data_IF_309877633796
#
_entry.id   IF_309877633796
#
_cell.length_a   1.000
_cell.length_b   1.000
_cell.length_c   1.000
_cell.angle_alpha   90.00
_cell.angle_beta   90.00
_cell.angle_gamma   90.00
#
_symmetry.space_group_name_H-M   'P 1'
#
loop_
_entity.id
_entity.type
_entity.pdbx_description
1 polymer ?
#
# COMPACT_ATOMS: atom_id res chain seq x y z
N UNK A 1 -45.02 -49.31 51.42
CA UNK A 1 -45.38 -47.79 51.77
C UNK A 1 -44.96 -46.96 50.87
N UNK A 2 -45.28 -45.80 50.99
CA UNK A 2 -44.91 -45.35 49.20
C UNK A 2 -44.18 -43.91 49.48
N UNK A 3 -43.44 -43.74 47.98
CA UNK A 3 -42.69 -42.44 47.72
C UNK A 3 -42.56 -41.12 48.37
N UNK A 4 -41.77 -40.00 47.80
CA UNK A 4 -41.35 -38.72 47.46
C UNK A 4 -41.12 -38.01 48.43
N UNK A 5 -39.41 -37.32 48.10
CA UNK A 5 -39.23 -36.19 47.89
C UNK A 5 -39.23 -34.74 48.42
N UNK A 6 -38.51 -34.50 48.80
CA UNK A 6 -38.29 -32.41 48.70
C UNK A 6 -37.16 -32.03 48.31
N UNK A 7 -36.94 -30.40 48.45
CA UNK A 7 -35.99 -29.90 47.45
C UNK A 7 -35.55 -28.54 48.14
N UNK A 8 -34.34 -28.04 48.30
CA UNK A 8 -34.32 -26.44 48.62
C UNK A 8 -34.09 -26.15 50.04
N UNK A 9 -32.95 -25.45 50.36
CA UNK A 9 -31.84 -25.04 50.05
C UNK A 9 -30.78 -24.20 51.28
N UNK A 10 -30.00 -23.36 51.27
CA UNK A 10 -29.25 -22.05 50.23
C UNK A 10 -28.12 -21.87 50.78
N UNK A 11 -27.01 -21.02 49.91
CA UNK A 11 -26.04 -20.66 50.45
C UNK A 11 -24.72 -20.68 50.23
N UNK A 12 -23.97 -19.77 49.10
CA UNK A 12 -22.47 -19.14 49.26
C UNK A 12 -21.29 -19.94 50.26
N UNK A 13 -19.91 -19.85 49.50
CA UNK A 13 -19.66 -18.54 48.48
C UNK A 13 -17.94 -18.88 47.94
N UNK A 14 -17.55 -18.40 47.47
CA UNK A 14 -16.25 -18.57 46.32
C UNK A 14 -15.55 -19.23 45.85
N UNK A 15 -14.23 -19.61 44.99
CA UNK A 15 -14.64 -18.92 44.26
C UNK A 15 -13.37 -19.27 43.30
N UNK A 16 -12.87 -19.62 41.55
CA UNK A 16 -11.82 -19.49 41.20
C UNK A 16 -12.32 -19.81 39.84
N UNK A 17 -12.16 -19.13 38.36
CA UNK A 17 -12.22 -19.53 37.12
C UNK A 17 -11.04 -19.31 36.64
N UNK A 18 -10.79 -20.71 35.69
CA UNK A 18 -9.66 -20.83 34.66
C UNK A 18 -9.03 -19.48 33.40
N UNK A 19 -8.19 -18.90 33.85
CA UNK A 19 -7.67 -18.20 32.56
C UNK A 19 -7.37 -18.74 31.57
N UNK A 20 -7.75 -17.53 30.32
CA UNK A 20 -8.26 -18.10 28.94
C UNK A 20 -6.41 -17.09 28.47
N UNK A 21 -5.43 -17.28 27.44
CA UNK A 21 -4.37 -17.38 27.47
C UNK A 21 -3.83 -17.20 25.95
N UNK A 22 -4.10 -16.05 25.25
CA UNK A 22 -3.47 -15.58 24.24
C UNK A 22 -3.14 -16.64 22.34
N UNK A 23 -4.48 -17.15 21.89
CA UNK A 23 -4.07 -17.48 20.74
C UNK A 23 -2.93 -16.47 19.48
N UNK A 24 -1.98 -16.81 18.76
CA UNK A 24 -0.86 -15.67 18.42
C UNK A 24 -1.12 -15.14 17.33
N UNK A 25 -2.16 -14.87 16.60
CA UNK A 25 -2.74 -14.92 15.28
C UNK A 25 -1.40 -14.02 14.37
N UNK A 26 -0.73 -14.74 14.01
CA UNK A 26 0.24 -14.17 12.71
C UNK A 26 -0.68 -13.67 11.86
N UNK A 27 -1.48 -12.18 11.69
CA UNK A 27 -2.23 -11.88 10.64
C UNK A 27 -1.27 -11.35 9.45
N UNK A 28 -0.37 -11.93 8.79
CA UNK A 28 -0.32 -11.69 7.32
C UNK A 28 -1.46 -11.27 6.02
N UNK A 29 -1.77 -10.35 5.96
CA UNK A 29 -2.97 -9.76 5.18
C UNK A 29 -2.02 -10.00 3.58
N UNK A 30 -2.19 -11.06 3.25
CA UNK A 30 -2.02 -11.77 1.91
C UNK A 30 -3.28 -10.86 0.81
N UNK A 31 -2.91 -10.28 0.18
CA UNK A 31 -3.72 -9.08 -0.54
C UNK A 31 -3.64 -10.45 -1.88
N UNK A 32 -5.34 -10.78 -2.15
CA UNK A 32 -5.83 -11.66 -2.94
C UNK A 32 -5.41 -10.67 -4.46
N UNK A 33 -4.68 -11.00 -4.90
CA UNK A 33 -4.54 -10.14 -6.78
C UNK A 33 -5.27 -11.08 -7.44
N UNK A 34 -6.06 -10.25 -7.73
CA UNK A 34 -6.94 -11.10 -8.73
C UNK A 34 -6.39 -11.45 -9.98
N UNK A 35 -6.83 -12.91 -10.87
CA UNK A 35 -5.71 -13.10 -11.96
C UNK A 35 -7.08 -12.75 -13.39
N UNK A 36 -6.30 -11.92 -14.14
CA UNK A 36 -7.01 -11.69 -15.27
C UNK A 36 -7.14 -13.37 -16.11
N UNK A 37 -8.28 -13.06 -16.94
CA UNK A 37 -8.73 -14.26 -17.62
C UNK A 37 -8.07 -14.73 -19.12
N UNK A 38 -8.07 -15.85 -19.30
CA UNK A 38 -6.81 -16.33 -21.04
C UNK A 38 -7.44 -15.90 -21.73
N UNK A 39 -8.70 -14.91 -21.88
CA UNK A 39 -8.89 -14.51 -22.85
C UNK A 39 -8.11 -12.69 -22.79
N UNK A 40 -8.96 -11.95 -21.60
CA UNK A 40 -8.10 -10.84 -21.78
C UNK A 40 -6.75 -10.57 -21.13
N UNK A 41 -5.86 -11.63 -20.96
CA UNK A 41 -4.81 -11.52 -21.17
C UNK A 41 -3.98 -11.87 -22.77
N UNK A 42 -4.75 -12.21 -23.44
CA UNK A 42 -4.21 -11.94 -25.05
C UNK A 42 -4.59 -10.66 -25.50
N UNK A 43 -6.04 -10.36 -25.13
CA UNK A 43 -6.56 -9.29 -25.66
C UNK A 43 -5.37 -7.94 -25.27
N UNK A 44 -5.25 -7.87 -24.07
CA UNK A 44 -4.14 -7.35 -23.36
C UNK A 44 -2.68 -7.26 -24.23
N UNK A 45 -2.40 -7.99 -24.68
CA UNK A 45 -0.70 -8.85 -24.95
C UNK A 45 -1.01 -8.00 -26.42
N UNK A 46 -2.28 -8.49 -27.41
CA UNK A 46 -2.33 -7.28 -28.51
C UNK A 46 -2.55 -5.73 -28.33
N UNK A 47 -3.40 -5.02 -27.63
CA UNK A 47 -3.26 -3.97 -27.31
C UNK A 47 -1.95 -3.90 -26.55
N UNK A 48 -0.69 -3.82 -25.94
CA UNK A 48 0.18 -3.30 -25.59
C UNK A 48 1.19 -4.04 -26.98
N UNK A 49 1.27 -4.22 -27.31
CA UNK A 49 2.14 -4.55 -28.94
C UNK A 49 1.51 -3.01 -29.91
N UNK A 50 0.58 -3.13 -30.04
CA UNK A 50 -0.40 -1.77 -30.91
C UNK A 50 0.24 -0.34 -29.97
N UNK A 51 0.15 -0.55 -29.04
CA UNK A 51 0.29 0.82 -28.22
C UNK A 51 2.32 1.34 -28.10
N UNK A 52 2.98 -0.33 -28.22
CA UNK A 52 4.54 -0.51 -28.59
C UNK A 52 4.97 0.15 -30.28
N UNK A 53 4.12 -0.53 -30.73
CA UNK A 53 4.26 0.10 -32.15
C UNK A 53 4.24 1.62 -32.19
N UNK A 54 3.02 2.28 -32.18
CA UNK A 54 2.33 3.20 -32.19
C UNK A 54 3.69 3.87 -31.26
N UNK A 55 4.01 3.83 -30.27
CA UNK A 55 5.36 4.82 -29.62
C UNK A 55 6.38 4.80 -29.97
N UNK A 56 6.71 3.87 -31.11
CA UNK A 56 8.02 3.45 -31.47
C UNK A 56 7.78 3.75 -32.89
N UNK A 57 7.53 4.16 -33.64
CA UNK A 57 6.90 5.49 -34.80
C UNK A 57 8.14 6.19 -34.74
N UNK A 58 9.13 6.59 -35.88
CA UNK A 58 10.39 7.48 -36.12
C UNK A 58 9.86 8.66 -35.73
N UNK A 59 10.85 9.77 -36.10
CA UNK A 59 10.62 11.00 -35.66
C UNK A 59 10.05 11.83 -36.82
N UNK A 60 10.51 11.31 -37.93
CA UNK A 60 9.87 11.76 -39.25
C UNK A 60 8.52 11.73 -39.57
N UNK A 61 7.93 11.08 -38.50
CA UNK A 61 6.55 11.28 -38.60
C UNK A 61 5.59 12.08 -37.49
N UNK A 62 6.50 12.96 -37.06
CA UNK A 62 5.91 13.44 -35.64
C UNK A 62 5.50 14.64 -35.87
N UNK A 63 4.81 14.76 -37.55
CA UNK A 63 4.08 16.37 -37.94
C UNK A 63 2.57 16.14 -37.53
N UNK A 64 2.05 14.95 -36.64
CA UNK A 64 1.14 14.39 -36.68
C UNK A 64 1.21 14.22 -35.02
N UNK A 65 1.89 14.31 -34.23
CA UNK A 65 1.73 14.51 -32.84
C UNK A 65 0.40 14.48 -31.91
N UNK A 66 -0.38 15.08 -32.24
CA UNK A 66 -2.16 15.74 -32.11
C UNK A 66 -2.77 14.72 -32.54
N UNK A 67 -2.49 14.21 -33.64
CA UNK A 67 -3.55 12.94 -34.21
C UNK A 67 -3.32 12.04 -33.59
N UNK A 68 -2.03 11.36 -33.36
CA UNK A 68 -1.98 10.35 -33.11
C UNK A 68 -1.35 10.08 -31.11
N UNK A 69 -2.70 11.18 -30.63
CA UNK A 69 -2.46 11.06 -29.58
C UNK A 69 -4.12 10.66 -29.05
N UNK A 70 -5.32 10.60 -29.59
CA UNK A 70 -6.45 10.22 -29.19
C UNK A 70 -6.39 8.42 -29.53
N UNK A 71 -5.50 8.13 -30.27
CA UNK A 71 -5.57 6.75 -30.36
C UNK A 71 -4.41 5.95 -29.42
N UNK A 72 -3.42 6.71 -29.01
CA UNK A 72 -2.30 6.07 -27.57
C UNK A 72 -3.53 6.46 -26.52
N UNK A 73 -3.79 7.76 -26.29
CA UNK A 73 -5.02 7.50 -25.14
C UNK A 73 -5.91 6.56 -25.25
N UNK A 74 -6.75 5.74 -26.41
CA UNK A 74 -7.69 5.10 -26.09
C UNK A 74 -7.21 3.28 -26.12
N UNK A 75 -5.72 3.17 -26.56
CA UNK A 75 -5.03 2.33 -25.95
C UNK A 75 -5.14 2.15 -24.51
N UNK A 76 -4.11 2.82 -24.51
CA UNK A 76 -4.00 3.14 -22.50
C UNK A 76 -4.87 2.80 -22.13
N UNK A 77 -6.59 3.30 -22.13
CA UNK A 77 -7.91 3.90 -21.17
C UNK A 77 -8.16 2.30 -21.45
N UNK A 78 -8.33 1.49 -22.98
CA UNK A 78 -8.87 0.10 -22.76
C UNK A 78 -7.71 -1.16 -21.90
N UNK A 79 -6.43 -0.44 -22.15
CA UNK A 79 -4.90 -1.74 -21.05
C UNK A 79 -5.19 -1.08 -19.69
N UNK A 80 -5.97 0.26 -19.43
CA UNK A 80 -6.45 0.24 -18.12
C UNK A 80 -7.71 -0.63 -17.77
N UNK A 81 -8.41 -0.58 -18.34
CA UNK A 81 -10.49 -1.21 -18.08
C UNK A 81 -9.84 -2.11 -17.77
N UNK A 82 -8.86 -3.17 -18.66
CA UNK A 82 -8.67 -5.04 -18.00
C UNK A 82 -7.78 -5.01 -17.16
N UNK A 83 -6.69 -3.98 -16.85
CA UNK A 83 -6.28 -4.15 -16.07
C UNK A 83 -6.96 -3.54 -14.39
N UNK A 84 -7.82 -2.84 -14.29
CA UNK A 84 -8.99 -2.74 -13.56
C UNK A 84 -8.92 -3.31 -12.40
N UNK A 85 -9.26 -4.88 -12.74
CA UNK A 85 -9.56 -6.24 -11.74
C UNK A 85 -7.90 -6.33 -10.97
N UNK A 86 -6.71 -5.54 -11.98
CA UNK A 86 -5.78 -6.06 -10.78
C UNK A 86 -5.35 -4.82 -9.96
N UNK A 87 -6.25 -3.87 -10.02
CA UNK A 87 -5.76 -2.86 -9.00
C UNK A 87 -6.18 -3.17 -7.44
N UNK A 88 -4.81 -3.01 -6.31
CA UNK A 88 -4.89 -2.49 -5.66
C UNK A 88 -6.47 -1.97 -4.86
N UNK A 89 -6.98 -2.69 -3.57
CA UNK A 89 -8.06 -2.03 -2.92
C UNK A 89 -7.89 -0.61 -2.63
N UNK A 90 -8.64 0.32 -2.98
CA UNK A 90 -8.59 2.20 -1.97
C UNK A 90 -7.70 2.01 -0.87
N UNK A 91 -7.17 2.47 -0.63
CA UNK A 91 -6.51 2.42 0.67
C UNK A 91 -6.06 3.82 1.22
N UNK A 92 -6.61 3.77 2.72
CA UNK A 92 -6.46 5.47 3.44
C UNK A 92 -5.09 5.25 3.98
N UNK A 93 -4.47 6.37 3.09
CA UNK A 93 -2.40 6.14 3.10
C UNK A 93 -2.74 7.11 4.19
N UNK A 94 -3.70 8.13 5.23
CA UNK A 94 -2.85 8.38 6.52
C UNK A 94 -3.02 7.16 7.50
N UNK A 95 -3.58 5.85 7.45
CA UNK A 95 -3.43 4.81 8.68
C UNK A 95 -1.96 4.30 8.70
N UNK A 96 -1.10 4.41 7.24
CA UNK A 96 0.26 4.21 7.15
C UNK A 96 1.15 4.71 8.20
N UNK A 97 0.57 6.06 7.86
CA UNK A 97 1.51 7.02 9.21
C UNK A 97 2.43 6.62 9.89
N UNK A 98 1.58 6.16 11.14
CA UNK A 98 2.22 5.69 12.60
C UNK A 98 3.20 4.46 12.31
N UNK A 99 3.46 3.46 11.04
CA UNK A 99 3.86 2.52 10.80
C UNK A 99 5.11 3.12 10.02
N UNK A 100 4.91 3.93 9.30
CA UNK A 100 6.43 4.79 8.49
C UNK A 100 7.10 5.55 9.15
N UNK A 101 6.09 6.27 10.29
CA UNK A 101 7.30 7.16 11.41
C UNK A 101 7.90 6.48 11.97
N UNK A 102 7.11 5.39 12.60
CA UNK A 102 8.08 4.10 13.87
C UNK A 102 9.08 3.81 12.75
N UNK A 103 9.08 2.99 11.88
CA UNK A 103 10.01 2.32 10.54
C UNK A 103 11.22 3.75 10.62
N UNK A 104 10.71 4.62 10.11
CA UNK A 104 11.76 5.56 10.11
C UNK A 104 12.69 6.00 11.87
N UNK A 105 11.80 5.85 13.02
CA UNK A 105 12.70 5.82 14.12
C UNK A 105 13.21 4.86 14.29
N UNK A 106 12.98 3.44 14.14
CA UNK A 106 13.63 2.21 14.38
C UNK A 106 15.00 1.76 13.33
N UNK A 107 14.95 3.42 12.69
CA UNK A 107 16.02 2.99 11.70
C UNK A 107 17.11 4.06 12.09
N UNK A 108 16.91 5.09 12.97
CA UNK A 108 17.90 6.48 13.34
C UNK A 108 17.61 7.62 12.80
N UNK A 109 16.38 7.85 11.81
CA UNK A 109 15.74 9.53 11.64
C UNK A 109 14.86 9.53 12.87
N UNK A 110 15.36 10.93 13.53
CA UNK A 110 14.53 11.29 14.49
C UNK A 110 13.56 11.96 13.98
N UNK A 111 12.16 12.12 13.92
CA UNK A 111 11.06 12.57 13.26
C UNK A 111 10.32 13.79 14.33
N UNK A 112 10.66 13.92 15.45
CA UNK A 112 10.55 14.93 16.61
C UNK A 112 9.95 15.69 16.79
N UNK A 113 10.48 16.66 15.59
CA UNK A 113 10.52 17.88 14.73
C UNK A 113 9.51 18.74 14.11
N UNK A 114 8.48 17.32 13.25
CA UNK A 114 7.97 17.30 12.37
C UNK A 114 6.69 16.55 12.66
N UNK A 115 5.52 17.00 12.10
CA UNK A 115 4.36 15.94 11.67
C UNK A 115 3.99 16.15 10.13
N UNK A 116 3.26 14.96 10.14
CA UNK A 116 2.28 14.78 8.54
C UNK A 116 1.42 15.19 8.71
N UNK A 117 1.03 16.67 8.27
CA UNK A 117 -0.47 16.61 8.60
C UNK A 117 -1.12 17.29 6.55
N UNK A 118 -2.31 17.09 6.58
CA UNK A 118 -3.40 17.37 5.26
C UNK A 118 -3.12 18.65 4.94
N UNK A 119 -2.59 19.16 3.98
CA UNK A 119 -3.14 21.04 3.76
C UNK A 119 -4.44 21.23 2.50
N UNK A 120 -5.17 22.25 2.74
CA UNK A 120 -6.59 22.24 2.22
C UNK A 120 -5.56 22.91 0.34
N UNK A 121 -5.72 22.04 -0.46
CA UNK A 121 -5.26 22.41 -1.77
C UNK A 121 -4.05 21.71 -2.41
N UNK A 122 -2.99 21.10 -1.31
CA UNK A 122 -2.06 20.75 -1.86
C UNK A 122 -1.80 19.25 -0.98
N UNK A 123 -2.77 18.90 -0.17
CA UNK A 123 -2.54 17.62 0.38
C UNK A 123 -1.92 17.21 1.34
N UNK A 124 -0.99 16.24 1.25
CA UNK A 124 -0.14 15.88 2.95
C UNK A 124 1.20 16.40 2.82
N UNK A 125 1.56 17.29 3.54
CA UNK A 125 3.22 17.45 3.98
C UNK A 125 3.60 17.49 5.21
N UNK A 126 4.77 18.41 5.45
CA UNK A 126 5.27 18.26 6.86
C UNK A 126 4.79 19.77 7.56
N UNK A 127 4.54 19.95 8.57
CA UNK A 127 4.74 20.61 9.76
C UNK A 127 5.02 20.86 10.73
N UNK A 128 5.89 21.99 10.82
CA UNK A 128 7.21 21.95 12.02
C UNK A 128 5.99 21.84 13.80
N UNK A 129 6.85 21.08 14.07
CA UNK A 129 5.82 20.81 15.36
C UNK A 129 7.16 21.41 16.39
N UNK A 130 8.02 22.35 16.22
CA UNK A 130 8.71 23.51 17.30
C UNK A 130 8.99 24.32 16.08
N UNK A 131 9.56 25.62 16.95
CA UNK A 131 10.48 26.67 16.17
C UNK A 131 11.66 26.43 15.61
N UNK A 132 12.02 26.85 14.65
CA UNK A 132 13.04 26.85 13.62
C UNK A 132 13.53 28.21 13.14
N UNK A 133 14.94 27.77 13.15
CA UNK A 133 16.30 29.36 12.57
C UNK A 133 16.29 28.81 11.51
N UNK A 134 16.59 30.01 10.51
CA UNK A 134 17.41 29.51 9.14
C UNK A 134 18.51 29.01 9.49
N UNK A 135 19.04 28.10 8.48
CA UNK A 135 20.25 27.37 8.97
C UNK A 135 19.95 25.92 10.00
N UNK A 136 18.70 25.81 10.70
CA UNK A 136 18.70 24.65 11.52
C UNK A 136 18.52 23.26 10.58
N UNK A 137 18.89 21.99 11.13
CA UNK A 137 18.91 20.69 10.29
C UNK A 137 17.34 19.80 10.75
N UNK A 138 16.24 20.39 9.92
CA UNK A 138 15.00 20.16 10.36
C UNK A 138 15.14 18.53 10.05
N UNK A 139 15.80 17.97 9.54
CA UNK A 139 15.47 16.71 8.88
C UNK A 139 16.77 15.67 8.53
N UNK A 140 16.81 14.58 8.73
CA UNK A 140 18.22 13.73 7.85
C UNK A 140 17.86 12.31 7.98
N UNK A 141 17.78 12.09 7.03
CA UNK A 141 17.74 10.10 5.94
C UNK A 141 19.18 9.41 5.94
N UNK A 142 19.27 8.50 6.71
CA UNK A 142 20.46 7.86 6.62
C UNK A 142 19.94 6.85 4.60
N UNK A 143 21.28 6.97 3.97
CA UNK A 143 21.19 6.33 2.46
C UNK A 143 20.28 4.91 2.77
N UNK A 144 20.62 3.82 3.66
CA UNK A 144 20.08 3.05 3.42
C UNK A 144 18.88 2.83 3.60
N UNK A 145 17.76 4.08 3.88
CA UNK A 145 16.36 4.04 3.80
C UNK A 145 15.59 4.63 2.12
N UNK A 146 16.63 5.32 1.17
CA UNK A 146 16.84 5.76 0.35
C UNK A 146 16.13 4.01 -0.58
N UNK A 147 15.22 4.47 -1.43
CA UNK A 147 15.44 3.71 -3.04
C UNK A 147 15.83 4.09 -3.89
N UNK A 148 17.27 3.30 -4.66
CA UNK A 148 18.10 3.95 -5.47
C UNK A 148 18.35 2.86 -6.43
N UNK A 149 18.86 3.19 -7.47
CA UNK A 149 19.84 2.51 -8.45
C UNK A 149 20.24 1.26 -8.03
N UNK A 150 21.15 1.57 -7.27
CA UNK A 150 21.96 0.43 -6.47
C UNK A 150 20.66 -0.94 -5.89
N UNK A 151 20.22 -0.25 -4.80
CA UNK A 151 18.98 -1.56 -3.83
C UNK A 151 18.56 -1.94 -5.20
N UNK A 152 17.76 -1.13 -6.16
CA UNK A 152 17.21 -1.72 -7.44
C UNK A 152 17.82 -2.88 -8.18
N UNK A 153 19.47 -2.94 -8.71
CA UNK A 153 20.06 -3.90 -8.67
C UNK A 153 20.27 -5.11 -8.07
N UNK A 154 20.19 -5.07 -6.46
CA UNK A 154 20.56 -5.73 -5.18
C UNK A 154 18.82 -6.34 -4.95
N UNK A 155 17.98 -6.17 -6.24
CA UNK A 155 16.32 -6.25 -5.81
C UNK A 155 16.19 -7.86 -7.11
N UNK A 156 15.14 -8.35 -6.46
CA UNK A 156 14.41 -8.96 -7.22
C UNK A 156 14.45 -8.39 -8.64
N UNK A 157 13.93 -7.19 -8.94
CA UNK A 157 13.87 -6.68 -10.61
C UNK A 157 14.48 -7.05 -11.51
N UNK A 158 16.24 -7.21 -11.14
CA UNK A 158 17.35 -7.62 -11.95
C UNK A 158 16.94 -9.25 -12.22
N UNK A 159 16.24 -10.18 -12.29
CA UNK A 159 15.84 -11.60 -12.49
C UNK A 159 14.85 -11.12 -13.46
N UNK A 160 14.25 -10.04 -13.86
CA UNK A 160 13.20 -9.69 -15.13
C UNK A 160 13.86 -9.56 -16.15
N UNK A 161 14.48 -10.19 -16.47
CA UNK A 161 15.28 -10.16 -18.17
C UNK A 161 15.06 -11.53 -18.92
#
# INVERSE_FOLDING_TARGET
MGRKTKKNTKGNQASNSPTQGASSSKSSVAVSISELSKSSKRDLSELINNLLEICSKPLEFRTKELEDYPDIYNLVDKIQQIQSVLSLPEHNRHQDFPVFIKWLNDNGVSTTAVEIVEFEGYGFGLKAAQDFKEGDRLLCIPRKLMMTVDTANESALVFVR
#
